data_IF_609520238921
#
_entry.id   IF_609520238921
#
_cell.length_a   1.000
_cell.length_b   1.000
_cell.length_c   1.000
_cell.angle_alpha   90.00
_cell.angle_beta   90.00
_cell.angle_gamma   90.00
#
_symmetry.space_group_name_H-M   'P 1'
#
loop_
_entity.id
_entity.type
_entity.pdbx_description
1 polymer ?
#
# COMPACT_ATOMS: atom_id res chain seq x y z
N UNK A 1 12.74 -52.35 -59.19
CA UNK A 1 10.74 -51.45 -59.27
C UNK A 1 10.66 -52.20 -57.53
N UNK A 2 11.45 -52.69 -56.50
CA UNK A 2 11.26 -52.84 -55.36
C UNK A 2 11.58 -51.92 -54.20
N UNK A 3 13.00 -51.26 -54.24
CA UNK A 3 13.82 -50.42 -53.63
C UNK A 3 13.33 -48.90 -53.70
N UNK A 4 12.24 -48.38 -54.38
CA UNK A 4 12.17 -46.61 -54.79
C UNK A 4 10.54 -46.95 -53.97
N UNK A 5 9.88 -47.51 -53.58
CA UNK A 5 8.77 -47.78 -52.67
C UNK A 5 9.06 -47.68 -51.34
N UNK A 6 9.55 -47.98 -50.92
CA UNK A 6 10.30 -47.80 -49.44
C UNK A 6 10.55 -46.58 -48.50
N UNK A 7 11.42 -45.52 -49.55
CA UNK A 7 11.56 -44.54 -49.12
C UNK A 7 10.35 -43.50 -49.29
N UNK A 8 9.37 -43.54 -50.40
CA UNK A 8 8.06 -42.61 -50.09
C UNK A 8 7.43 -42.77 -48.95
N UNK A 9 7.66 -44.05 -48.26
CA UNK A 9 6.48 -44.50 -47.01
C UNK A 9 7.07 -43.85 -46.04
N UNK A 10 8.50 -43.90 -45.77
CA UNK A 10 9.63 -43.28 -44.60
C UNK A 10 8.99 -41.53 -44.77
N UNK A 11 9.36 -41.17 -45.77
CA UNK A 11 9.08 -39.44 -45.83
C UNK A 11 7.76 -38.84 -45.51
N UNK A 12 6.74 -39.85 -45.66
CA UNK A 12 5.31 -39.52 -44.67
C UNK A 12 4.85 -39.62 -43.67
N UNK A 13 5.81 -40.03 -42.61
CA UNK A 13 5.68 -40.13 -41.38
C UNK A 13 6.65 -39.56 -40.52
N UNK A 14 7.26 -38.45 -41.36
CA UNK A 14 7.84 -37.12 -40.58
C UNK A 14 7.17 -36.10 -40.78
N UNK A 15 6.07 -36.25 -41.15
CA UNK A 15 5.32 -34.78 -40.83
C UNK A 15 3.71 -34.70 -40.16
N UNK A 16 4.33 -35.67 -39.91
CA UNK A 16 2.89 -35.50 -38.33
C UNK A 16 3.05 -35.36 -37.13
N UNK A 17 4.24 -34.99 -36.81
CA UNK A 17 5.38 -34.49 -35.20
C UNK A 17 4.88 -32.92 -35.80
N UNK A 18 3.45 -32.85 -35.37
CA UNK A 18 2.93 -31.49 -35.46
C UNK A 18 3.01 -30.81 -34.05
N UNK A 19 3.96 -29.73 -34.29
CA UNK A 19 4.20 -28.81 -32.43
C UNK A 19 3.06 -28.79 -31.64
N UNK A 20 3.02 -29.89 -31.10
CA UNK A 20 2.43 -28.98 -29.40
C UNK A 20 3.53 -28.47 -28.95
N UNK A 21 3.35 -27.05 -29.18
CA UNK A 21 3.97 -25.92 -28.40
C UNK A 21 2.97 -26.12 -26.83
N UNK A 22 3.14 -26.61 -26.18
CA UNK A 22 2.80 -25.97 -25.07
C UNK A 22 3.67 -25.37 -24.42
N UNK A 23 2.81 -23.81 -24.83
CA UNK A 23 2.98 -22.68 -24.08
C UNK A 23 2.93 -23.03 -22.66
N UNK A 24 4.14 -23.13 -22.17
CA UNK A 24 4.45 -23.15 -20.97
C UNK A 24 4.14 -21.61 -20.67
N UNK A 25 3.13 -21.31 -20.09
CA UNK A 25 2.65 -19.93 -19.76
C UNK A 25 3.98 -20.19 -18.45
N UNK A 26 5.45 -19.40 -18.48
CA UNK A 26 6.45 -19.28 -17.56
C UNK A 26 5.48 -17.95 -16.96
N UNK A 27 4.77 -18.34 -15.99
CA UNK A 27 5.21 -16.93 -14.83
C UNK A 27 5.93 -16.85 -14.35
N UNK A 28 6.88 -16.17 -14.48
CA UNK A 28 8.16 -15.48 -14.08
C UNK A 28 7.77 -14.76 -12.90
N UNK A 29 7.95 -15.57 -11.74
CA UNK A 29 7.60 -15.43 -10.39
C UNK A 29 8.52 -14.15 -9.92
N UNK A 30 7.92 -12.86 -9.63
CA UNK A 30 9.07 -11.82 -9.60
C UNK A 30 9.58 -11.78 -8.00
N UNK A 31 10.09 -12.24 -7.42
CA UNK A 31 10.61 -12.02 -5.71
C UNK A 31 10.64 -11.12 -5.23
N UNK A 32 9.79 -9.99 -4.69
CA UNK A 32 10.00 -9.13 -4.27
C UNK A 32 11.00 -9.32 -3.00
N UNK A 33 11.69 -9.23 -2.93
CA UNK A 33 12.47 -9.21 -1.92
C UNK A 33 12.64 -7.66 -0.64
N UNK A 34 11.57 -7.59 -0.06
CA UNK A 34 11.31 -6.46 0.96
C UNK A 34 12.15 -6.43 1.35
N UNK A 35 12.74 -5.49 1.90
CA UNK A 35 13.97 -5.26 2.96
C UNK A 35 12.85 -5.40 3.95
N UNK A 36 13.35 -5.12 5.44
CA UNK A 36 12.27 -5.25 6.58
C UNK A 36 11.82 -3.46 7.04
N UNK A 37 10.41 -3.66 6.90
CA UNK A 37 9.84 -2.61 7.07
C UNK A 37 9.45 -1.06 5.76
N UNK A 38 9.13 -1.34 4.93
CA UNK A 38 8.74 -0.80 3.80
C UNK A 38 7.06 -0.18 4.51
N UNK A 39 7.06 1.50 4.62
CA UNK A 39 6.36 2.21 5.19
C UNK A 39 5.84 2.89 3.49
N UNK A 40 4.75 2.88 3.31
CA UNK A 40 3.84 3.05 2.14
C UNK A 40 2.68 4.01 2.31
N UNK A 41 2.74 5.36 2.83
CA UNK A 41 1.90 6.44 2.99
C UNK A 41 1.57 6.78 1.66
N UNK A 42 0.17 7.81 1.74
CA UNK A 42 -0.81 8.81 1.18
C UNK A 42 -1.11 9.38 1.66
N UNK A 43 -0.82 10.49 1.51
CA UNK A 43 -1.15 12.01 2.08
C UNK A 43 -2.59 12.87 1.08
N UNK A 44 -3.71 12.79 2.12
CA UNK A 44 -4.88 13.68 1.11
C UNK A 44 -5.33 14.57 1.90
N UNK A 45 -5.00 15.49 1.07
CA UNK A 45 -5.46 17.31 1.40
C UNK A 45 -6.82 17.89 1.56
N UNK A 46 -7.64 18.32 2.40
CA UNK A 46 -9.12 18.47 2.10
C UNK A 46 -9.30 20.30 2.82
N UNK A 47 -9.20 20.87 1.85
CA UNK A 47 -8.98 22.53 2.36
C UNK A 47 -10.53 22.49 2.68
N UNK A 48 -10.91 23.60 2.81
CA UNK A 48 -12.71 24.34 2.93
C UNK A 48 -12.73 24.79 2.18
N UNK A 49 -11.69 25.50 1.27
CA UNK A 49 -11.64 26.63 0.01
C UNK A 49 -10.37 26.25 -0.60
N UNK A 50 -10.03 26.29 -2.40
CA UNK A 50 -8.92 25.98 -2.70
C UNK A 50 -7.82 26.82 -1.91
N UNK A 51 -6.82 26.38 -2.11
CA UNK A 51 -5.42 26.96 -1.25
C UNK A 51 -4.19 26.26 -2.09
N UNK A 52 -3.06 27.04 -1.67
CA UNK A 52 -1.97 26.21 -2.17
C UNK A 52 -1.46 25.60 -0.56
N UNK A 53 -0.57 24.66 -0.84
CA UNK A 53 -0.02 24.03 0.63
C UNK A 53 1.03 23.33 0.07
N UNK A 54 1.99 23.77 1.11
CA UNK A 54 2.94 22.97 0.88
C UNK A 54 3.82 21.87 2.13
N UNK A 55 3.70 20.55 1.60
CA UNK A 55 3.92 19.61 2.70
C UNK A 55 5.57 19.09 2.56
N UNK A 56 6.14 18.86 3.57
CA UNK A 56 7.39 18.40 3.78
C UNK A 56 7.85 17.11 4.74
N UNK A 57 8.44 16.22 4.21
CA UNK A 57 8.18 15.01 4.87
C UNK A 57 9.95 15.13 5.91
N UNK A 58 10.32 14.55 7.02
CA UNK A 58 11.55 14.40 7.57
C UNK A 58 11.04 13.21 8.42
N UNK A 59 11.71 11.70 7.48
CA UNK A 59 11.65 10.58 7.68
C UNK A 59 13.12 10.01 8.29
N UNK A 60 12.84 9.18 9.55
CA UNK A 60 13.83 8.91 9.96
C UNK A 60 14.46 7.39 9.35
N UNK A 61 14.82 7.33 7.88
CA UNK A 61 15.13 6.26 7.00
C UNK A 61 15.60 6.63 5.60
N UNK A 62 15.47 6.06 4.97
CA UNK A 62 15.70 6.03 3.57
C UNK A 62 14.43 6.15 2.65
N UNK A 63 14.30 7.24 1.86
CA UNK A 63 13.59 6.94 0.85
C UNK A 63 13.57 6.49 -0.30
N UNK A 64 12.44 5.45 -0.80
CA UNK A 64 12.68 4.82 -1.90
C UNK A 64 11.98 4.86 -3.22
N UNK A 65 10.53 6.00 -2.68
CA UNK A 65 9.56 5.77 -3.97
C UNK A 65 8.84 7.68 -3.35
N UNK A 66 8.91 8.15 -4.32
CA UNK A 66 7.85 9.66 -4.30
C UNK A 66 7.22 9.62 -5.61
N UNK A 67 6.20 10.89 -5.40
CA UNK A 67 5.53 10.68 -5.96
C UNK A 67 3.97 11.16 -6.04
N UNK A 68 3.56 12.87 -6.66
CA UNK A 68 4.76 13.57 -7.32
C UNK A 68 6.13 13.79 -6.87
N UNK A 69 7.14 13.96 -7.48
CA UNK A 69 8.22 14.41 -7.14
C UNK A 69 8.52 15.74 -6.62
N UNK A 70 9.04 15.52 -5.29
CA UNK A 70 9.49 16.18 -4.28
C UNK A 70 10.80 17.72 -4.82
N UNK A 71 10.23 19.23 -5.04
CA UNK A 71 11.26 20.47 -5.25
C UNK A 71 11.84 20.60 -3.92
N UNK A 72 13.01 20.40 -3.43
CA UNK A 72 13.71 20.68 -2.46
C UNK A 72 13.25 19.96 -1.06
N UNK A 73 13.01 18.66 -1.31
CA UNK A 73 12.11 18.20 -0.22
C UNK A 73 10.61 18.32 0.11
N UNK A 74 10.37 19.39 -0.35
CA UNK A 74 8.61 19.68 0.03
C UNK A 74 7.71 18.93 -1.92
N UNK A 75 6.59 18.96 -1.12
CA UNK A 75 5.86 19.03 -1.92
C UNK A 75 5.01 20.33 -2.39
N UNK A 76 5.01 21.27 -3.40
CA UNK A 76 3.98 22.41 -3.43
C UNK A 76 3.19 22.19 -4.74
N UNK A 77 1.59 21.84 -3.81
CA UNK A 77 0.18 22.26 -4.97
C UNK A 77 -0.95 22.89 -4.02
N UNK A 78 -1.82 22.98 -5.11
CA UNK A 78 -3.21 23.93 -4.87
C UNK A 78 -3.84 23.07 -4.52
N UNK A 79 -4.38 22.65 -3.59
CA UNK A 79 -5.65 21.48 -2.93
C UNK A 79 -7.18 22.36 -2.91
N UNK A 80 -7.84 21.54 -3.49
CA UNK A 80 -8.97 21.95 -3.70
C UNK A 80 -10.21 20.74 -2.54
N UNK A 81 -11.11 21.69 -2.14
CA UNK A 81 -11.84 20.54 -0.85
C UNK A 81 -12.33 19.59 -1.31
N UNK A 82 -12.44 19.22 -2.42
CA UNK A 82 -12.84 17.70 -3.01
C UNK A 82 -11.56 16.61 -3.50
N UNK A 83 -10.25 16.96 -2.42
CA UNK A 83 -9.05 16.41 -2.42
C UNK A 83 -8.19 16.55 -3.71
N UNK A 84 -8.58 16.99 -4.30
CA UNK A 84 -7.82 17.30 -6.06
C UNK A 84 -6.32 18.22 -5.59
N UNK A 85 -5.32 17.69 -5.90
CA UNK A 85 -3.77 18.09 -5.84
C UNK A 85 -3.96 18.81 -7.16
N UNK A 86 -2.99 19.80 -7.85
CA UNK A 86 -3.02 20.62 -8.76
C UNK A 86 -1.00 21.08 -8.69
N UNK A 87 -0.37 20.80 -9.51
CA UNK A 87 0.80 20.91 -9.24
C UNK A 87 0.69 22.47 -10.55
N UNK A 88 2.20 23.35 -10.04
CA UNK A 88 2.79 24.18 -10.62
C UNK A 88 2.47 24.39 -12.36
N UNK A 89 2.53 22.97 -12.83
CA UNK A 89 2.50 22.60 -14.29
C UNK A 89 0.99 22.41 -14.76
N UNK A 90 -0.03 22.20 -13.63
CA UNK A 90 -1.22 21.77 -13.63
C UNK A 90 -1.57 20.58 -13.74
N UNK A 91 -0.66 19.80 -13.56
CA UNK A 91 -1.09 17.99 -13.49
C UNK A 91 -1.64 17.94 -12.17
N UNK A 92 -2.90 17.01 -11.92
CA UNK A 92 -3.87 17.29 -10.85
C UNK A 92 -3.25 15.19 -10.38
N UNK A 93 -3.50 15.21 -9.13
CA UNK A 93 -3.32 14.15 -8.56
C UNK A 93 -4.48 13.77 -7.47
N UNK A 94 -4.82 13.20 -6.80
CA UNK A 94 -5.85 12.77 -5.97
C UNK A 94 -5.19 12.43 -4.47
N UNK A 95 -3.73 12.37 -4.50
CA UNK A 95 -3.06 12.36 -3.12
C UNK A 95 -1.49 12.01 -3.05
N UNK A 96 -0.83 12.57 -2.41
CA UNK A 96 0.89 13.19 -2.19
C UNK A 96 1.28 11.61 -2.05
N UNK A 97 2.26 10.81 -2.40
CA UNK A 97 2.92 9.05 -2.19
C UNK A 97 4.18 9.16 -2.15
N UNK A 98 4.20 8.53 -0.99
CA UNK A 98 6.11 7.98 -0.57
C UNK A 98 6.29 7.00 -0.33
N UNK A 99 7.46 6.17 -0.45
CA UNK A 99 7.67 4.82 0.46
C UNK A 99 8.96 4.96 0.74
N UNK A 100 9.53 4.18 1.89
CA UNK A 100 10.62 4.71 2.46
C UNK A 100 11.15 3.25 3.39
N UNK A 101 12.30 2.74 3.79
CA UNK A 101 12.62 1.84 4.37
C UNK A 101 13.03 2.49 5.58
N UNK A 102 12.97 2.14 6.85
CA UNK A 102 13.67 2.60 8.15
C UNK A 102 14.16 1.37 9.11
N UNK A 103 14.67 1.13 9.94
CA UNK A 103 14.82 0.38 11.12
C UNK A 103 13.90 0.80 12.26
N UNK A 104 12.84 1.08 12.15
CA UNK A 104 11.96 1.54 13.02
C UNK A 104 11.02 0.06 14.05
N UNK A 105 11.35 0.09 15.30
CA UNK A 105 10.54 -0.93 15.54
C UNK A 105 9.03 -0.87 15.73
N UNK A 106 8.27 -1.47 15.33
CA UNK A 106 6.78 -1.46 15.82
C UNK A 106 6.04 -2.47 16.78
N UNK A 107 5.47 -1.53 17.82
CA UNK A 107 4.55 -1.94 18.73
C UNK A 107 4.04 -3.35 18.13
N UNK A 108 3.93 -4.62 18.90
CA UNK A 108 2.91 -5.75 18.69
C UNK A 108 2.56 -5.92 19.95
N UNK A 109 2.49 -4.96 21.44
CA UNK A 109 2.09 -5.87 22.41
C UNK A 109 0.61 -5.43 22.71
N UNK A 110 -0.02 -4.90 21.43
CA UNK A 110 -1.24 -4.90 21.71
C UNK A 110 -1.57 -4.81 20.08
N UNK A 111 -2.86 -5.69 19.51
CA UNK A 111 -3.42 -5.42 18.93
C UNK A 111 -4.73 -6.73 18.31
N UNK A 112 -4.60 -6.63 17.03
CA UNK A 112 -5.49 -8.05 16.50
C UNK A 112 -4.93 -8.89 15.94
N UNK A 113 -5.27 -10.08 16.40
CA UNK A 113 -5.04 -11.48 15.41
C UNK A 113 -6.45 -11.90 14.53
N UNK A 114 -6.30 -11.92 13.05
CA UNK A 114 -7.21 -11.72 12.14
C UNK A 114 -7.44 -12.95 10.94
N UNK A 115 -8.10 -13.79 10.98
CA UNK A 115 -8.34 -15.05 10.42
C UNK A 115 -7.86 -13.78 8.93
N UNK A 116 -6.97 -14.73 7.75
CA UNK A 116 -7.00 -14.20 6.58
C UNK A 116 -8.35 -14.13 5.59
N UNK A 117 -9.19 -14.64 5.72
CA UNK A 117 -10.31 -14.76 5.02
C UNK A 117 -11.47 -14.11 5.68
N UNK A 118 -11.03 -13.78 6.99
CA UNK A 118 -11.54 -12.06 8.14
C UNK A 118 -11.15 -10.90 7.29
N UNK A 119 -9.73 -10.85 7.11
CA UNK A 119 -9.55 -9.02 6.81
C UNK A 119 -10.06 -8.39 6.41
N UNK A 120 -10.58 -8.39 5.35
CA UNK A 120 -11.59 -7.72 4.43
C UNK A 120 -12.63 -6.98 5.26
N UNK A 121 -13.27 -7.70 5.97
CA UNK A 121 -14.61 -6.99 7.15
C UNK A 121 -13.58 -6.38 8.33
N UNK A 122 -12.78 -6.76 8.86
CA UNK A 122 -11.99 -6.08 9.75
C UNK A 122 -11.93 -4.96 9.88
N UNK A 123 -10.81 -4.85 8.39
CA UNK A 123 -10.09 -3.68 7.58
C UNK A 123 -11.51 -2.55 7.78
N UNK A 124 -12.64 -3.05 7.04
CA UNK A 124 -13.54 -2.38 6.48
C UNK A 124 -14.27 -1.43 8.13
N UNK A 125 -14.94 -2.01 9.21
CA UNK A 125 -14.59 -1.97 10.12
C UNK A 125 -13.68 -0.78 11.28
N UNK A 126 -12.15 -1.04 11.52
CA UNK A 126 -11.34 -0.51 11.92
C UNK A 126 -11.22 0.53 11.59
N UNK A 127 -10.79 0.61 9.86
CA UNK A 127 -10.73 2.07 9.26
C UNK A 127 -12.11 2.80 9.38
N UNK A 128 -13.06 2.72 9.57
CA UNK A 128 -13.99 2.92 9.60
C UNK A 128 -14.15 3.58 11.14
N UNK A 129 -13.53 3.19 11.84
CA UNK A 129 -13.70 3.52 13.22
C UNK A 129 -12.48 4.37 13.39
N UNK A 130 -11.38 4.12 12.99
CA UNK A 130 -10.45 5.38 13.21
C UNK A 130 -10.46 6.76 12.22
N UNK A 131 -11.64 6.79 11.48
CA UNK A 131 -12.18 7.86 10.69
C UNK A 131 -12.01 7.98 8.99
N UNK A 132 -11.50 7.05 8.32
CA UNK A 132 -11.10 6.99 7.28
C UNK A 132 -12.39 7.26 6.49
N UNK A 133 -12.57 7.83 5.30
CA UNK A 133 -13.65 7.58 4.85
C UNK A 133 -13.84 6.62 3.44
N UNK A 134 -14.90 6.38 3.02
CA UNK A 134 -15.08 5.05 1.95
C UNK A 134 -14.20 5.38 1.05
N UNK A 135 -14.00 6.38 0.66
CA UNK A 135 -13.10 6.13 -0.68
C UNK A 135 -11.76 5.69 -0.42
N UNK A 136 -10.81 6.63 1.07
CA UNK A 136 -9.40 6.39 1.82
C UNK A 136 -9.81 4.81 2.04
N UNK A 137 -10.44 4.02 2.54
CA UNK A 137 -10.90 3.12 3.49
C UNK A 137 -10.63 2.11 2.05
N UNK A 138 -11.25 2.25 0.80
CA UNK A 138 -11.33 1.15 -0.53
C UNK A 138 -9.67 1.25 -0.90
N UNK A 139 -9.13 2.58 -0.99
CA UNK A 139 -7.87 2.50 -1.15
C UNK A 139 -7.07 1.82 -0.56
N UNK A 140 -6.81 2.11 0.56
CA UNK A 140 -6.32 1.09 1.68
C UNK A 140 -6.42 -0.29 1.70
N UNK A 141 -7.81 -1.05 1.51
CA UNK A 141 -8.00 -2.01 1.43
C UNK A 141 -7.72 -2.87 0.20
N UNK A 142 -7.61 -2.44 -0.54
CA UNK A 142 -7.11 -2.83 -2.28
C UNK A 142 -5.98 -2.74 -2.17
N UNK A 143 -5.04 -2.07 -1.36
CA UNK A 143 -3.71 -2.42 -1.76
C UNK A 143 -3.02 -3.12 -0.97
N UNK A 144 -4.03 -3.41 0.62
CA UNK A 144 -3.24 -4.52 1.69
C UNK A 144 -3.93 -5.94 1.82
N UNK A 145 -5.48 -5.89 1.29
CA UNK A 145 -6.17 -7.18 1.23
C UNK A 145 -5.14 -8.49 0.75
N UNK A 146 -4.46 -8.07 -1.17
CA UNK A 146 -3.96 -8.95 -1.54
C UNK A 146 -2.83 -9.57 -1.19
N UNK A 147 -2.77 -9.25 -0.11
CA UNK A 147 -0.83 -9.32 0.56
C UNK A 147 -1.45 -10.14 1.84
N UNK A 148 -3.05 -10.42 2.50
CA UNK A 148 -2.93 -10.46 3.95
C UNK A 148 -4.32 -12.11 3.71
N UNK A 149 -5.14 -11.71 2.50
CA UNK A 149 -6.16 -12.44 2.62
C UNK A 149 -6.03 -14.46 2.38
N UNK A 150 -4.66 -14.44 2.07
CA UNK A 150 -4.11 -15.94 1.64
C UNK A 150 -3.77 -16.31 3.05
N UNK A 151 -2.97 -15.86 3.88
CA UNK A 151 -2.74 -16.17 5.00
C UNK A 151 -3.12 -16.58 6.08
N UNK A 152 -3.24 -17.95 6.68
CA UNK A 152 -4.15 -18.32 8.17
C UNK A 152 -4.61 -17.40 9.02
N UNK A 153 -3.54 -16.47 9.38
CA UNK A 153 -3.86 -15.35 9.97
C UNK A 153 -2.75 -14.30 9.91
N UNK A 154 -3.09 -13.00 9.90
CA UNK A 154 -2.62 -11.87 9.94
C UNK A 154 -2.58 -11.14 11.78
N UNK A 155 -1.47 -10.86 12.54
CA UNK A 155 -1.47 -10.14 13.20
C UNK A 155 -1.63 -8.48 12.94
N UNK A 156 -2.17 -7.80 13.28
CA UNK A 156 -2.53 -5.95 12.83
C UNK A 156 -2.25 -5.60 14.35
N UNK A 157 -1.45 -4.53 14.03
CA UNK A 157 -1.14 -3.48 15.06
C UNK A 157 -1.46 -2.12 14.52
N UNK A 158 -2.01 -1.00 14.64
CA UNK A 158 -2.04 0.41 14.32
C UNK A 158 -0.87 0.93 15.07
N UNK A 159 0.06 1.45 14.19
CA UNK A 159 1.15 2.67 14.99
C UNK A 159 0.43 4.17 15.19
N UNK A 160 0.31 4.45 16.06
CA UNK A 160 0.48 6.07 16.66
C UNK A 160 1.38 6.76 16.42
N UNK A 161 2.20 7.21 17.77
CA UNK A 161 3.19 7.82 18.01
C UNK A 161 4.26 7.06 17.88
N UNK A 162 4.30 5.59 17.79
CA UNK A 162 5.50 5.37 17.47
C UNK A 162 5.87 5.44 15.73
N UNK A 163 4.87 6.12 14.58
CA UNK A 163 4.99 6.08 13.39
C UNK A 163 5.80 7.28 13.27
N UNK A 164 4.53 8.68 13.78
CA UNK A 164 4.40 9.88 13.81
C UNK A 164 5.98 10.45 14.17
N UNK A 165 6.61 9.81 15.39
CA UNK A 165 7.84 10.18 15.49
C UNK A 165 8.85 10.07 14.60
N UNK A 166 9.03 9.01 13.62
CA UNK A 166 9.48 8.48 12.92
C UNK A 166 9.40 8.88 11.01
N UNK A 167 8.11 9.26 11.23
CA UNK A 167 7.65 10.46 9.73
C UNK A 167 6.76 11.55 9.94
N UNK A 168 7.95 12.48 10.44
CA UNK A 168 7.35 13.84 10.47
C UNK A 168 6.83 14.69 9.42
N UNK A 169 5.42 15.54 9.07
CA UNK A 169 4.65 16.01 8.36
C UNK A 169 5.49 17.67 8.87
N UNK A 170 5.26 17.87 7.92
CA UNK A 170 5.17 19.46 7.77
C UNK A 170 4.61 20.36 7.47
N UNK A 171 3.32 20.76 7.25
CA UNK A 171 2.07 21.26 6.47
C UNK A 171 2.12 22.62 6.82
N UNK A 172 2.23 23.35 5.50
CA UNK A 172 1.99 24.94 5.20
C UNK A 172 0.84 25.29 4.58
N UNK A 173 -0.06 26.00 4.95
CA UNK A 173 -0.79 25.84 6.09
C UNK A 173 -1.12 25.22 7.28
N UNK A 174 -1.07 25.65 8.47
CA UNK A 174 -1.10 24.59 9.51
C UNK A 174 -2.89 23.54 9.29
N UNK A 175 -2.59 22.64 8.95
CA UNK A 175 -4.47 21.56 9.38
C UNK A 175 -4.74 22.06 10.07
N UNK A 176 -6.19 21.96 10.32
CA UNK A 176 -7.20 21.87 11.78
C UNK A 176 -7.06 21.00 12.23
N UNK A 177 -7.25 19.99 11.45
CA UNK A 177 -7.19 18.33 11.80
C UNK A 177 -6.47 17.58 11.42
N UNK A 178 -5.60 16.65 11.43
CA UNK A 178 -4.48 15.39 11.00
C UNK A 178 -4.93 14.00 11.65
N UNK A 179 -5.58 13.46 10.92
CA UNK A 179 -5.58 11.69 10.79
C UNK A 179 -4.47 10.93 10.12
N UNK A 180 -3.46 10.12 10.70
CA UNK A 180 -2.81 9.55 10.50
C UNK A 180 -3.16 8.13 10.68
N UNK A 181 -3.12 7.45 10.00
CA UNK A 181 -3.42 6.01 10.32
C UNK A 181 -2.54 5.01 9.37
N UNK A 182 -1.47 3.78 10.33
CA UNK A 182 -0.29 3.51 9.57
C UNK A 182 -0.36 2.09 10.65
N UNK A 183 -0.79 1.24 9.45
CA UNK A 183 -1.07 -0.48 9.63
C UNK A 183 0.27 -0.96 9.83
N UNK A 184 1.26 -1.92 11.00
CA UNK A 184 1.88 -2.17 11.05
C UNK A 184 1.34 -3.97 11.25
N UNK A 185 2.21 -4.90 10.29
CA UNK A 185 1.15 -6.27 9.96
C UNK A 185 2.47 -7.50 9.99
N UNK A 186 1.80 -8.59 10.24
CA UNK A 186 2.83 -9.59 9.78
C UNK A 186 1.98 -10.93 9.34
N UNK A 187 2.28 -11.67 8.99
CA UNK A 187 1.77 -13.10 8.52
C UNK A 187 1.95 -14.86 9.63
N UNK A 188 0.80 -14.60 10.22
CA UNK A 188 0.90 -15.92 10.98
C UNK A 188 0.81 -17.32 10.46
N UNK A 189 1.07 -18.20 11.22
CA UNK A 189 0.74 -19.56 10.74
C UNK A 189 -0.30 -20.32 12.09
N UNK A 190 -0.43 -20.08 12.70
CA UNK A 190 -1.16 -20.04 13.98
C UNK A 190 -1.51 -19.02 14.79
N UNK A 191 -2.67 -19.02 15.45
CA UNK A 191 -3.22 -17.91 16.11
C UNK A 191 -2.25 -17.64 17.28
N UNK A 192 -2.59 -16.04 17.92
CA UNK A 192 -1.98 -15.85 18.80
C UNK A 192 -2.71 -14.66 19.89
N UNK A 193 -2.94 -15.22 20.98
CA UNK A 193 -3.79 -14.23 22.10
C UNK A 193 -2.69 -13.11 22.32
N UNK A 194 -3.12 -11.61 22.00
CA UNK A 194 -2.88 -10.55 22.66
C UNK A 194 -3.87 -9.45 23.09
N UNK A 195 -3.82 -8.00 24.22
CA UNK A 195 -4.75 -7.50 24.33
C UNK A 195 -5.31 -6.86 23.25
N UNK A 196 -6.31 -6.34 22.69
CA UNK A 196 -6.92 -5.76 21.68
C UNK A 196 -6.63 -4.28 21.70
N UNK A 197 -6.22 -3.58 20.66
CA UNK A 197 -5.85 -2.30 20.71
C UNK A 197 -7.04 -1.43 20.53
N UNK A 198 -6.78 -0.26 21.37
CA UNK A 198 -8.00 0.52 21.19
C UNK A 198 -7.68 1.73 20.25
N UNK A 199 -8.81 2.08 19.71
CA UNK A 199 -8.39 2.38 18.28
C UNK A 199 -9.96 3.43 18.40
N UNK A 200 -8.66 5.28 18.31
CA UNK A 200 -9.62 6.38 18.70
C UNK A 200 -10.29 6.82 17.54
N UNK A 201 -11.30 7.13 17.71
CA UNK A 201 -12.36 7.84 17.12
C UNK A 201 -11.60 8.94 16.44
N UNK A 202 -11.74 9.73 15.34
CA UNK A 202 -11.05 10.69 14.52
C UNK A 202 -12.59 11.65 13.94
N UNK A 203 -12.24 13.11 14.36
CA UNK A 203 -13.35 14.13 14.16
C UNK A 203 -12.49 14.99 12.53
N UNK A 204 -13.68 14.95 11.54
CA UNK A 204 -12.49 16.12 10.65
C UNK A 204 -12.92 17.34 10.82
N UNK A 205 -12.62 18.28 10.86
CA UNK A 205 -12.62 19.75 11.04
C UNK A 205 -11.78 20.93 10.19
N UNK A 206 -12.42 21.77 9.57
CA UNK A 206 -11.75 23.02 8.90
C UNK A 206 -11.07 22.05 7.48
N UNK A 207 -9.60 22.73 6.95
CA UNK A 207 -8.65 21.97 6.76
C UNK A 207 -8.40 21.01 7.01
N UNK A 208 -8.63 19.82 6.79
CA UNK A 208 -8.71 18.13 7.45
C UNK A 208 -7.19 17.57 6.22
N UNK A 209 -6.14 16.66 6.37
CA UNK A 209 -5.19 16.00 6.16
C UNK A 209 -5.16 14.49 6.86
N UNK A 210 -5.37 13.67 5.66
CA UNK A 210 -5.21 12.16 5.98
C UNK A 210 -3.90 11.47 5.26
N UNK A 211 -3.80 10.89 6.46
CA UNK A 211 -2.30 9.86 5.60
C UNK A 211 -3.11 8.55 6.41
N UNK A 212 -2.58 7.45 5.21
CA UNK A 212 -2.92 6.45 5.48
C UNK A 212 -1.42 5.58 4.90
N UNK A 213 -1.06 4.70 5.67
CA UNK A 213 -0.13 3.40 5.47
C UNK A 213 -0.30 2.43 5.59
N UNK A 214 0.85 1.57 5.69
CA UNK A 214 1.05 0.52 6.36
C UNK A 214 2.63 0.10 5.95
N UNK A 215 3.08 -1.08 7.16
CA UNK A 215 4.35 -1.64 6.70
C UNK A 215 3.98 -3.70 6.82
N UNK A 216 4.40 -4.31 6.08
CA UNK A 216 4.73 -6.07 5.81
C UNK A 216 5.83 -6.15 7.17
N UNK A 217 5.57 -6.64 8.05
CA UNK A 217 6.95 -6.82 9.05
C UNK A 217 7.48 -8.20 9.20
N UNK A 218 8.80 -8.56 8.68
CA UNK A 218 8.90 -9.98 8.97
C UNK A 218 9.54 -10.41 10.37
#
# INVERSE_FOLDING_TARGET
>A
MKRTILYLMLAALALLAGCTQDEELSAKPVIYLYPESDAKPVDYLYPEAEMEVTVSLDYDGELTCVYPAMENGAWSVTASPDGTLTDASGQTYNYLYWEGVSATAYDFSQGFCVPGGDTAAFLEDALSQLGLNRREANEFIVYWLPRMEANPYNLIAFQFDTYTDHARLTITPEPDATLRVFMAWRPLSTPVELPAQELPAFERTGFTVVEWGGAEIS
#
